data_IF_746245615853
#
_entry.id   IF_746245615853
#
_cell.length_a   1.000
_cell.length_b   1.000
_cell.length_c   1.000
_cell.angle_alpha   90.00
_cell.angle_beta   90.00
_cell.angle_gamma   90.00
#
_symmetry.space_group_name_H-M   'P 1'
#
loop_
_entity.id
_entity.type
_entity.pdbx_description
1 polymer ?
#
# COMPACT_ATOMS: atom_id res chain seq x y z
N UNK A 1 11.41 -17.68 21.34
CA UNK A 1 10.82 -16.95 22.17
C UNK A 1 9.71 -18.02 21.49
N UNK A 2 8.44 -18.20 22.12
CA UNK A 2 7.01 -17.40 21.56
C UNK A 2 6.31 -16.69 21.48
N UNK A 3 5.01 -16.51 20.66
CA UNK A 3 4.50 -15.35 20.52
C UNK A 3 3.90 -14.65 21.86
N UNK A 4 4.05 -14.83 23.07
CA UNK A 4 2.95 -14.34 23.88
C UNK A 4 4.78 -13.54 24.84
N UNK A 5 5.52 -13.84 24.21
CA UNK A 5 7.21 -13.56 25.17
C UNK A 5 6.97 -12.46 23.89
N UNK A 6 7.38 -12.82 22.86
CA UNK A 6 7.26 -11.19 22.11
C UNK A 6 6.82 -10.07 22.06
N UNK A 7 5.59 -10.46 22.00
CA UNK A 7 4.53 -9.53 22.13
C UNK A 7 4.45 -8.82 23.50
N UNK A 8 4.54 -9.65 24.56
CA UNK A 8 5.03 -8.75 25.60
C UNK A 8 6.16 -8.21 25.83
N UNK A 9 6.75 -8.01 25.30
CA UNK A 9 8.16 -7.62 25.16
C UNK A 9 7.91 -6.25 24.60
N UNK A 10 7.14 -6.67 22.94
CA UNK A 10 7.24 -5.29 22.27
C UNK A 10 5.94 -4.36 23.19
N UNK A 11 4.92 -4.97 23.59
CA UNK A 11 4.48 -3.73 24.15
C UNK A 11 4.79 -3.31 25.35
N UNK A 12 5.69 -3.97 26.55
CA UNK A 12 6.53 -3.35 27.44
C UNK A 12 7.20 -2.09 26.61
N UNK A 13 7.89 -2.48 25.53
CA UNK A 13 8.48 -1.27 24.84
C UNK A 13 8.08 0.07 24.33
N UNK A 14 6.65 -0.37 24.11
CA UNK A 14 5.71 0.76 23.22
C UNK A 14 5.11 1.56 24.89
N UNK A 15 4.91 0.78 25.74
CA UNK A 15 4.16 1.25 27.16
C UNK A 15 5.32 2.36 27.14
N UNK A 16 6.56 2.65 27.07
CA UNK A 16 7.50 3.35 27.62
C UNK A 16 7.47 4.90 26.56
N UNK A 17 7.75 4.21 25.15
CA UNK A 17 8.41 4.91 24.11
C UNK A 17 7.11 5.22 23.38
N UNK A 18 5.97 4.34 23.34
CA UNK A 18 5.08 5.16 22.42
C UNK A 18 3.53 4.73 23.51
N UNK A 19 3.35 5.51 24.65
CA UNK A 19 2.40 5.21 25.72
C UNK A 19 0.57 5.57 24.82
N UNK A 20 0.65 6.14 23.77
CA UNK A 20 -0.46 6.51 23.07
C UNK A 20 -0.67 5.48 22.34
N UNK A 21 0.16 4.90 21.66
CA UNK A 21 0.11 3.72 20.59
C UNK A 21 -0.37 2.44 21.12
N UNK A 22 0.71 2.52 22.54
CA UNK A 22 0.00 1.25 23.46
C UNK A 22 -0.98 0.96 23.82
N UNK A 23 -1.77 2.17 24.47
CA UNK A 23 -3.21 2.40 24.93
C UNK A 23 -4.16 2.10 24.08
N UNK A 24 -3.85 2.26 22.54
CA UNK A 24 -5.12 2.23 21.43
C UNK A 24 -5.04 0.51 21.63
N UNK A 25 -4.44 -0.38 21.69
CA UNK A 25 -4.64 -1.87 21.48
C UNK A 25 -5.93 -1.93 22.62
N UNK A 26 -6.80 -2.74 22.58
CA UNK A 26 -7.96 -3.47 22.64
C UNK A 26 -7.57 -4.70 23.66
N UNK A 27 -8.09 -4.76 24.52
CA UNK A 27 -7.79 -5.91 25.37
C UNK A 27 -8.23 -7.13 24.83
N UNK A 28 -7.83 -8.16 24.92
CA UNK A 28 -8.46 -9.77 23.95
C UNK A 28 -9.61 -10.15 24.42
N UNK A 29 -10.55 -10.36 23.42
CA UNK A 29 -12.12 -11.00 23.51
C UNK A 29 -12.35 -12.35 24.22
N UNK A 30 -12.90 -12.92 24.87
CA UNK A 30 -13.15 -14.49 25.97
C UNK A 30 -13.26 -15.19 24.51
N UNK A 31 -12.85 -16.54 25.07
CA UNK A 31 -12.16 -17.68 24.48
C UNK A 31 -13.38 -18.14 23.45
N UNK A 32 -14.82 -17.81 24.13
CA UNK A 32 -16.31 -18.39 22.80
C UNK A 32 -16.38 -17.03 22.01
N UNK A 33 -16.07 -16.01 21.91
CA UNK A 33 -15.89 -14.96 20.95
C UNK A 33 -14.71 -15.57 19.92
N UNK A 34 -13.57 -15.76 20.18
CA UNK A 34 -12.22 -15.92 19.44
C UNK A 34 -12.29 -17.12 18.93
N UNK A 35 -13.41 -18.31 19.54
CA UNK A 35 -13.69 -19.41 18.72
C UNK A 35 -14.88 -18.83 17.17
N UNK A 36 -15.89 -18.14 17.77
CA UNK A 36 -16.79 -17.67 16.83
C UNK A 36 -15.93 -17.25 15.82
N UNK A 37 -15.20 -16.39 15.49
CA UNK A 37 -14.69 -15.87 14.90
C UNK A 37 -13.62 -17.05 13.79
N UNK A 38 -13.14 -17.78 14.32
CA UNK A 38 -12.28 -18.69 14.19
C UNK A 38 -13.23 -19.74 12.99
N UNK A 39 -14.68 -19.83 13.68
CA UNK A 39 -15.53 -20.95 12.64
C UNK A 39 -15.90 -20.09 11.94
N UNK A 40 -16.18 -18.77 12.03
CA UNK A 40 -16.09 -18.29 10.76
C UNK A 40 -15.75 -17.01 10.10
N UNK A 41 -14.25 -18.06 9.87
CA UNK A 41 -13.17 -17.53 8.69
C UNK A 41 -13.05 -19.27 8.81
N UNK A 42 -11.89 -19.79 8.87
CA UNK A 42 -10.95 -20.88 8.54
C UNK A 42 -10.59 -21.66 9.72
N UNK A 43 -10.18 -22.62 10.12
CA UNK A 43 -9.54 -23.00 11.26
C UNK A 43 -8.33 -22.73 11.54
N UNK A 44 -7.75 -22.15 12.74
CA UNK A 44 -6.77 -20.94 13.07
C UNK A 44 -5.15 -22.13 13.36
N UNK A 45 -4.05 -21.66 12.98
CA UNK A 45 -2.97 -22.17 13.61
C UNK A 45 -2.83 -21.79 15.32
N UNK A 46 -2.09 -22.63 15.54
CA UNK A 46 -1.82 -22.26 17.17
C UNK A 46 -1.69 -21.08 17.49
N UNK A 47 -0.22 -20.29 16.68
CA UNK A 47 0.08 -19.27 16.77
C UNK A 47 -1.01 -17.77 16.68
N UNK A 48 -1.70 -18.17 15.63
CA UNK A 48 -3.07 -17.03 15.42
C UNK A 48 -4.05 -17.26 16.47
N UNK A 49 -4.19 -18.48 17.21
CA UNK A 49 -4.72 -18.52 18.26
C UNK A 49 -4.36 -17.28 19.52
N UNK A 50 -3.18 -18.13 19.78
CA UNK A 50 -2.06 -17.03 20.74
C UNK A 50 -2.30 -15.45 20.22
N UNK A 51 -2.01 -14.79 19.12
CA UNK A 51 -1.98 -13.67 19.42
C UNK A 51 -3.46 -12.83 19.07
N UNK A 52 -4.44 -13.53 18.69
CA UNK A 52 -5.54 -12.94 19.51
C UNK A 52 -6.05 -13.13 20.83
N UNK A 53 -5.11 -14.27 21.24
CA UNK A 53 -5.88 -14.51 23.04
C UNK A 53 -5.05 -13.12 23.62
N UNK A 54 -4.50 -12.27 22.55
CA UNK A 54 -3.26 -11.39 23.57
C UNK A 54 -4.00 -9.83 23.07
N UNK A 55 -5.02 -9.58 22.27
CA UNK A 55 -5.12 -8.44 22.08
C UNK A 55 -6.91 -8.47 21.23
N UNK A 56 -7.79 -7.56 21.17
CA UNK A 56 -8.62 -7.42 20.00
C UNK A 56 -8.68 -6.47 19.03
N UNK A 57 -6.82 -5.88 18.62
CA UNK A 57 -7.08 -5.43 17.35
C UNK A 57 -6.81 -3.94 18.08
N UNK A 58 -6.06 -3.07 17.07
CA UNK A 58 -6.36 -1.20 17.69
C UNK A 58 -7.56 -0.58 17.73
N UNK A 59 -7.44 0.63 18.26
CA UNK A 59 -8.72 1.28 18.00
C UNK A 59 -8.66 1.99 16.94
N UNK A 60 -9.73 1.85 15.89
CA UNK A 60 -9.54 2.46 14.58
C UNK A 60 -9.73 4.43 14.86
N UNK A 61 -9.36 5.09 14.38
CA UNK A 61 -9.31 6.63 14.33
C UNK A 61 -9.75 6.93 12.77
N UNK A 62 -10.89 6.61 12.86
CA UNK A 62 -11.52 7.40 11.42
C UNK A 62 -12.80 8.52 12.69
N UNK A 63 -12.92 9.45 11.99
CA UNK A 63 -14.00 10.29 12.33
C UNK A 63 -13.54 11.96 12.57
N UNK A 64 -14.50 12.93 13.41
CA UNK A 64 -14.27 13.85 13.19
C UNK A 64 -13.31 14.51 14.87
N UNK A 65 -13.07 13.60 15.39
CA UNK A 65 -11.83 13.49 16.67
C UNK A 65 -11.01 13.08 16.39
N UNK A 66 -10.42 12.93 15.45
CA UNK A 66 -9.15 12.01 14.93
C UNK A 66 -7.71 12.34 15.55
N UNK A 67 -7.90 12.07 16.66
CA UNK A 67 -6.67 11.99 17.61
C UNK A 67 -5.62 10.80 16.99
N UNK A 68 -4.06 11.15 16.31
CA UNK A 68 -3.42 10.63 16.26
C UNK A 68 -2.57 9.37 17.70
N UNK A 69 -2.82 8.27 17.08
CA UNK A 69 -2.71 7.20 17.91
C UNK A 69 -1.62 6.31 17.47
N UNK A 70 -1.26 6.52 15.98
CA UNK A 70 -0.32 5.84 15.71
C UNK A 70 -0.73 4.27 14.98
N UNK A 71 0.22 3.53 15.15
CA UNK A 71 0.48 2.16 14.81
C UNK A 71 1.05 1.19 15.20
N UNK A 72 0.70 0.16 15.71
CA UNK A 72 1.65 -0.84 15.94
C UNK A 72 2.50 -2.19 14.81
N UNK A 73 1.69 -1.54 13.88
CA UNK A 73 2.52 -2.20 12.67
C UNK A 73 2.68 -1.44 11.45
N UNK A 74 4.02 -1.35 10.87
CA UNK A 74 3.95 -0.08 9.94
C UNK A 74 3.28 0.05 8.86
N UNK A 75 2.34 1.01 8.53
CA UNK A 75 1.50 0.99 7.92
C UNK A 75 0.11 0.75 7.59
N UNK A 76 -0.11 -0.42 8.99
CA UNK A 76 -1.44 -1.41 8.97
C UNK A 76 -2.01 -0.70 9.96
N UNK A 77 -3.23 -1.19 10.35
CA UNK A 77 -4.17 -0.97 11.33
C UNK A 77 -4.56 -2.11 12.04
N UNK A 78 -4.33 -2.84 13.09
CA UNK A 78 -4.59 -4.05 13.19
C UNK A 78 -5.95 -4.64 13.92
N UNK A 79 -6.23 -5.61 12.66
CA UNK A 79 -7.93 -5.91 12.99
C UNK A 79 -8.16 -6.14 14.47
N UNK A 80 -9.74 -6.18 15.13
CA UNK A 80 -10.34 -6.52 15.99
C UNK A 80 -10.93 -8.05 15.18
N UNK A 81 -11.42 -9.45 15.92
CA UNK A 81 -12.08 -10.19 15.51
C UNK A 81 -12.99 -10.08 14.18
N UNK A 82 -14.10 -8.78 14.70
CA UNK A 82 -15.16 -8.34 14.06
C UNK A 82 -14.60 -8.20 12.86
N UNK A 83 -13.54 -7.66 12.27
CA UNK A 83 -12.71 -6.91 11.25
C UNK A 83 -12.44 -7.96 10.08
N UNK A 84 -11.37 -9.31 11.01
CA UNK A 84 -11.09 -9.94 10.57
C UNK A 84 -12.06 -10.71 9.93
N UNK A 85 -12.94 -11.35 10.64
CA UNK A 85 -14.26 -11.84 10.04
C UNK A 85 -15.03 -11.32 8.66
N UNK A 86 -15.07 -9.91 9.07
CA UNK A 86 -15.68 -9.06 7.78
C UNK A 86 -14.50 -9.11 5.94
N UNK A 87 -13.71 -8.98 6.80
CA UNK A 87 -13.16 -8.51 5.67
C UNK A 87 -12.74 -10.17 5.04
N UNK A 88 -12.98 -11.28 6.27
CA UNK A 88 -12.25 -12.21 5.05
C UNK A 88 -13.37 -12.83 4.62
N UNK A 89 -15.25 -12.87 4.63
CA UNK A 89 -16.18 -12.78 4.14
C UNK A 89 -16.15 -12.04 3.22
N UNK A 90 -16.03 -10.37 2.97
CA UNK A 90 -15.86 -9.38 2.18
C UNK A 90 -15.12 -10.44 1.04
N UNK A 91 -13.74 -10.65 0.97
CA UNK A 91 -13.16 -11.31 0.04
C UNK A 91 -13.55 -12.84 -0.26
N UNK A 92 -13.77 -13.05 0.32
CA UNK A 92 -14.54 -14.53 -0.55
C UNK A 92 -15.82 -14.28 -1.41
N UNK A 93 -16.72 -13.34 -0.89
CA UNK A 93 -18.15 -12.69 -1.70
C UNK A 93 -17.84 -11.33 -3.08
N UNK A 94 -16.36 -11.41 -3.04
CA UNK A 94 -15.66 -10.19 -4.03
C UNK A 94 -14.60 -10.41 -4.74
N UNK A 95 -14.68 -11.60 -5.22
CA UNK A 95 -13.20 -12.72 -5.86
C UNK A 95 -12.62 -11.85 -6.80
N UNK A 96 -11.31 -11.61 -6.39
CA UNK A 96 -10.29 -11.35 -7.58
C UNK A 96 -10.46 -11.68 -8.88
N UNK A 97 -10.28 -11.14 -9.86
CA UNK A 97 -10.78 -11.50 -10.90
C UNK A 97 -9.02 -12.49 -11.63
N UNK A 98 -9.73 -13.69 -12.12
CA UNK A 98 -9.15 -14.86 -12.87
C UNK A 98 -8.86 -14.79 -13.91
N UNK A 99 -9.41 -13.76 -14.63
CA UNK A 99 -9.50 -14.32 -16.40
C UNK A 99 -8.95 -14.87 -17.26
N UNK A 100 -7.76 -14.51 -16.93
CA UNK A 100 -6.15 -15.10 -17.24
C UNK A 100 -5.37 -16.38 -17.31
N UNK A 101 -6.13 -17.01 -15.91
CA UNK A 101 -5.76 -18.11 -15.26
C UNK A 101 -6.32 -19.09 -15.09
N UNK A 102 -7.81 -19.17 -16.29
CA UNK A 102 -8.85 -20.30 -16.41
C UNK A 102 -9.88 -21.00 -15.06
N UNK A 103 -10.71 -21.88 -16.10
CA UNK A 103 -11.87 -22.08 -15.02
C UNK A 103 -11.52 -22.93 -14.28
N UNK A 104 -10.07 -23.64 -13.96
CA UNK A 104 -10.17 -24.77 -13.59
C UNK A 104 -8.75 -24.06 -11.95
N UNK A 105 -8.48 -23.15 -12.32
CA UNK A 105 -7.41 -22.37 -11.53
C UNK A 105 -7.96 -22.50 -10.19
N UNK A 106 -9.25 -22.24 -9.61
CA UNK A 106 -9.28 -22.09 -7.73
C UNK A 106 -9.49 -23.81 -7.45
N UNK A 107 -9.66 -25.08 -8.30
CA UNK A 107 -8.99 -26.34 -7.69
C UNK A 107 -7.36 -26.46 -8.49
N UNK A 108 -7.21 -25.53 -8.58
CA UNK A 108 -5.71 -25.82 -8.35
C UNK A 108 -4.53 -25.65 -7.60
N UNK A 109 -5.49 -24.24 -6.95
CA UNK A 109 -4.80 -23.50 -5.94
C UNK A 109 -5.24 -23.69 -4.54
N UNK A 110 -6.01 -25.03 -4.44
CA UNK A 110 -6.57 -25.94 -3.57
C UNK A 110 -6.16 -26.84 -3.14
N UNK A 111 -4.88 -27.34 -3.93
CA UNK A 111 -4.13 -27.96 -3.93
C UNK A 111 -2.78 -27.65 -3.79
N UNK A 112 -2.14 -26.22 -4.03
CA UNK A 112 -1.30 -25.70 -3.47
C UNK A 112 -0.80 -25.45 -2.21
N UNK A 113 0.47 -25.44 -1.30
CA UNK A 113 0.82 -25.48 -0.54
C UNK A 113 0.89 -24.00 0.49
N UNK A 114 0.87 -23.55 1.98
CA UNK A 114 1.17 -22.07 2.30
C UNK A 114 2.47 -21.51 1.53
N UNK A 115 2.12 -20.34 1.56
CA UNK A 115 3.28 -19.07 0.73
C UNK A 115 3.72 -19.72 -0.16
N UNK A 116 2.34 -20.65 -1.14
CA UNK A 116 2.77 -20.31 -2.77
C UNK A 116 1.63 -19.14 -3.01
N UNK A 117 2.03 -18.57 -4.17
CA UNK A 117 0.85 -17.59 -4.75
C UNK A 117 -0.38 -17.96 -5.57
N UNK A 118 -1.48 -17.57 -5.02
CA UNK A 118 -2.75 -17.97 -5.36
C UNK A 118 -3.75 -17.27 -6.62
N UNK A 119 -2.83 -16.00 -6.82
CA UNK A 119 -3.72 -15.17 -7.33
C UNK A 119 -4.76 -14.05 -7.46
N UNK A 120 -5.16 -15.00 -6.19
CA UNK A 120 -6.76 -14.71 -5.34
C UNK A 120 -7.27 -14.90 -4.16
N UNK A 121 -8.22 -14.38 -3.23
CA UNK A 121 -8.33 -14.96 -1.99
C UNK A 121 -8.52 -15.92 -1.78
N UNK A 122 -8.07 -17.15 -0.91
CA UNK A 122 -8.61 -18.05 -0.79
C UNK A 122 -9.15 -18.00 0.38
N UNK A 123 -9.85 -19.07 1.01
CA UNK A 123 -10.57 -19.57 2.19
C UNK A 123 -9.63 -19.41 3.54
N UNK A 124 -8.43 -20.51 2.76
CA UNK A 124 -7.67 -20.33 4.13
C UNK A 124 -6.83 -19.03 4.37
N UNK A 125 -7.13 -18.08 3.96
CA UNK A 125 -5.99 -17.19 4.35
C UNK A 125 -7.07 -15.65 5.57
N UNK A 126 -6.07 -16.01 6.76
CA UNK A 126 -6.77 -15.00 7.75
C UNK A 126 -6.70 -13.64 7.87
N UNK A 127 -7.07 -12.63 7.50
CA UNK A 127 -6.80 -11.24 8.01
C UNK A 127 -6.78 -11.05 8.89
N UNK A 128 -5.58 -10.06 9.49
CA UNK A 128 -5.20 -9.73 10.24
C UNK A 128 -5.02 -7.89 10.54
N UNK A 129 -4.63 -7.52 9.57
CA UNK A 129 -4.30 -6.08 9.49
C UNK A 129 -4.52 -5.17 8.15
N UNK A 130 -5.05 -4.07 7.76
CA UNK A 130 -5.43 -3.49 6.63
C UNK A 130 -4.34 -2.46 6.64
N UNK A 131 -4.66 -1.48 5.59
CA UNK A 131 -3.33 -0.43 4.88
C UNK A 131 -4.26 1.30 4.89
N UNK A 132 -5.77 0.89 4.73
CA UNK A 132 -6.51 1.69 4.65
C UNK A 132 -6.94 2.03 3.10
N UNK A 133 -6.31 1.40 2.05
CA UNK A 133 -6.02 1.94 0.73
C UNK A 133 -6.52 0.12 0.55
N UNK A 134 -7.36 -0.87 1.02
CA UNK A 134 -7.89 -2.29 0.76
C UNK A 134 -6.73 -3.20 0.90
N UNK A 135 -5.33 -2.64 0.84
CA UNK A 135 -4.39 -4.10 1.00
C UNK A 135 -4.73 -4.34 2.44
N UNK A 136 -4.44 -5.56 2.77
CA UNK A 136 -4.27 -6.51 3.74
C UNK A 136 -3.49 -7.46 4.16
N UNK A 137 -3.03 -7.68 5.59
CA UNK A 137 -1.87 -8.36 5.76
C UNK A 137 -2.63 -9.89 6.17
N UNK A 138 -2.64 -11.11 5.79
CA UNK A 138 -2.95 -12.19 6.31
C UNK A 138 -1.84 -13.28 6.32
N UNK A 139 -2.55 -14.09 7.46
CA UNK A 139 -1.88 -15.46 7.66
C UNK A 139 -2.64 -16.68 6.81
N UNK A 140 -1.84 -17.37 6.19
CA UNK A 140 -1.93 -18.41 5.29
C UNK A 140 -2.09 -19.52 6.08
N UNK A 141 -3.50 -19.97 6.66
CA UNK A 141 -3.49 -21.51 6.89
C UNK A 141 -3.90 -22.78 6.26
N UNK A 142 -3.15 -22.37 4.56
CA UNK A 142 -2.96 -23.94 3.93
C UNK A 142 -1.71 -24.89 4.12
N UNK A 143 -2.33 -26.13 4.37
CA UNK A 143 -1.11 -26.94 4.92
C UNK A 143 0.23 -27.07 4.20
N UNK A 144 1.08 -27.37 4.46
CA UNK A 144 2.66 -27.42 4.15
C UNK A 144 3.69 -26.73 5.22
N UNK A 145 4.95 -26.40 4.69
CA UNK A 145 5.99 -26.29 5.35
C UNK A 145 5.72 -24.67 5.49
N UNK A 146 5.17 -24.15 5.34
CA UNK A 146 4.97 -22.31 5.46
C UNK A 146 4.01 -22.24 5.89
N UNK A 147 2.81 -23.09 6.85
CA UNK A 147 0.96 -23.23 7.67
C UNK A 147 1.41 -22.22 8.61
N UNK A 148 0.95 -21.02 8.08
CA UNK A 148 1.16 -19.86 9.31
C UNK A 148 2.06 -18.58 8.70
N UNK A 149 2.79 -18.56 7.58
CA UNK A 149 3.40 -17.49 6.95
C UNK A 149 2.46 -16.35 6.62
N UNK A 150 3.31 -15.41 6.60
CA UNK A 150 2.29 -13.94 6.72
C UNK A 150 2.98 -13.32 5.35
N UNK A 151 1.49 -12.95 4.80
CA UNK A 151 1.57 -12.46 3.59
C UNK A 151 0.63 -11.14 3.46
N UNK A 152 0.55 -10.29 2.17
CA UNK A 152 -0.12 -9.58 1.83
C UNK A 152 -0.91 -9.77 0.64
N UNK A 153 -1.84 -9.13 1.00
CA UNK A 153 -3.32 -9.07 -0.90
C UNK A 153 -3.75 -8.24 -0.74
N UNK A 154 -3.95 -7.62 -1.80
CA UNK A 154 -4.74 -6.47 -2.53
C UNK A 154 -5.37 -6.84 -3.70
N UNK A 155 -6.25 -5.61 -4.38
CA UNK A 155 -7.15 -5.71 -4.90
C UNK A 155 -6.22 -5.83 -6.54
N UNK A 156 -5.46 -4.83 -6.81
CA UNK A 156 -4.18 -4.46 -7.42
C UNK A 156 -3.22 -5.81 -7.91
N UNK A 157 -2.91 -6.29 -6.60
CA UNK A 157 -1.63 -7.17 -6.85
C UNK A 157 -2.05 -8.74 -6.49
N UNK A 158 -3.52 -9.35 -5.96
CA UNK A 158 -3.62 -9.99 -5.16
C UNK A 158 -2.89 -10.23 -4.06
N UNK A 159 -2.33 -11.76 -4.34
CA UNK A 159 -1.58 -11.75 -3.03
C UNK A 159 0.47 -12.43 -3.73
N UNK A 160 0.27 -11.83 -4.92
CA UNK A 160 1.68 -11.51 -5.54
C UNK A 160 3.15 -11.77 -4.26
N UNK A 161 4.14 -12.56 -4.68
CA UNK A 161 5.03 -11.80 -3.60
C UNK A 161 5.65 -13.19 -2.93
N UNK A 162 6.53 -13.30 -2.14
CA UNK A 162 7.18 -14.42 -1.10
C UNK A 162 6.71 -14.06 0.05
N UNK A 163 6.71 -14.85 0.86
CA UNK A 163 6.14 -14.63 2.31
C UNK A 163 6.97 -13.57 2.96
N UNK A 164 6.65 -12.56 3.67
CA UNK A 164 6.70 -11.65 4.32
C UNK A 164 7.82 -11.83 5.82
N UNK A 165 7.15 -12.85 6.23
CA UNK A 165 7.83 -13.88 7.44
C UNK A 165 7.29 -15.18 7.68
N UNK A 166 8.06 -16.21 7.99
CA UNK A 166 7.68 -17.92 8.45
C UNK A 166 6.39 -17.52 9.33
N UNK A 167 6.20 -16.59 10.26
CA UNK A 167 5.24 -16.71 11.39
C UNK A 167 5.31 -15.49 12.04
N UNK A 168 4.39 -15.02 12.74
CA UNK A 168 3.43 -13.95 13.68
C UNK A 168 4.67 -14.20 14.22
N UNK A 169 5.22 -15.00 15.14
CA UNK A 169 6.44 -15.06 16.27
C UNK A 169 7.68 -14.07 15.60
N UNK A 170 7.93 -14.41 14.56
CA UNK A 170 8.98 -13.75 13.71
C UNK A 170 8.61 -12.35 13.03
N UNK A 171 7.54 -12.32 12.82
CA UNK A 171 7.22 -10.81 12.09
C UNK A 171 7.15 -10.17 13.67
N UNK A 172 6.16 -10.54 15.20
CA UNK A 172 6.68 -9.52 16.05
C UNK A 172 7.63 -9.60 16.56
N UNK A 173 8.71 -10.56 16.77
CA UNK A 173 10.25 -9.95 17.07
C UNK A 173 10.50 -9.19 16.16
N UNK A 174 10.63 -9.44 14.59
CA UNK A 174 11.08 -7.98 13.66
C UNK A 174 10.95 -7.16 14.31
N UNK A 175 9.18 -6.50 14.82
CA UNK A 175 8.70 -5.48 15.14
C UNK A 175 9.55 -4.66 16.34
N UNK A 176 9.73 -5.57 17.28
CA UNK A 176 10.11 -5.49 18.16
C UNK A 176 11.58 -4.98 18.83
N UNK A 177 12.37 -5.45 17.93
CA UNK A 177 14.04 -5.31 17.27
C UNK A 177 13.81 -4.42 16.71
N UNK A 178 12.87 -3.87 15.58
CA UNK A 178 12.96 -2.23 15.24
C UNK A 178 12.80 -1.41 16.04
N UNK A 179 11.75 -1.81 16.72
CA UNK A 179 11.21 -0.71 17.72
C UNK A 179 12.21 -0.33 18.89
N UNK A 180 13.09 -1.23 19.00
CA UNK A 180 14.22 -1.43 20.40
C UNK A 180 15.26 -0.86 19.86
N UNK A 181 15.46 -0.76 18.65
CA UNK A 181 17.07 -0.54 18.35
C UNK A 181 16.61 1.18 17.12
N UNK A 182 15.53 1.26 16.71
CA UNK A 182 15.41 1.94 15.69
C UNK A 182 15.88 1.45 14.17
N UNK A 183 16.36 0.68 14.09
CA UNK A 183 16.52 0.12 12.80
C UNK A 183 15.20 -0.29 11.77
N UNK A 184 15.60 -0.24 10.72
CA UNK A 184 14.59 -0.62 9.42
C UNK A 184 13.59 -2.14 9.53
N UNK A 185 12.55 -2.35 9.61
CA UNK A 185 11.98 -4.02 9.08
C UNK A 185 12.17 -4.44 8.08
N UNK A 186 11.75 -3.26 6.98
CA UNK A 186 11.85 -3.60 5.61
C UNK A 186 11.66 -2.93 4.27
N UNK A 187 12.06 -2.49 3.38
CA UNK A 187 12.01 -1.56 2.61
C UNK A 187 12.51 -0.08 3.15
N UNK A 188 13.57 -0.18 4.21
CA UNK A 188 13.75 1.07 4.85
C UNK A 188 12.48 2.01 5.90
N UNK A 189 11.76 0.97 5.87
CA UNK A 189 10.81 1.72 6.66
C UNK A 189 11.24 1.66 8.51
N UNK A 190 11.24 2.38 9.48
CA UNK A 190 11.59 2.23 10.52
C UNK A 190 11.01 3.04 11.05
N UNK A 191 10.98 3.17 12.61
CA UNK A 191 9.82 3.88 13.85
C UNK A 191 9.99 5.10 13.91
N UNK A 192 9.49 5.71 14.44
CA UNK A 192 9.85 7.27 14.89
C UNK A 192 8.68 7.41 15.65
N UNK A 193 8.71 8.31 16.98
CA UNK A 193 8.36 8.54 18.37
C UNK A 193 7.95 9.75 18.39
N UNK A 194 6.69 10.31 18.65
CA UNK A 194 6.53 11.79 18.09
C UNK A 194 5.22 11.68 19.32
N UNK A 195 5.18 12.75 20.10
CA UNK A 195 4.09 12.65 21.02
C UNK A 195 3.76 11.46 22.25
N UNK A 196 4.32 10.47 21.98
CA UNK A 196 4.01 9.23 22.79
C UNK A 196 3.59 8.37 21.63
N UNK A 197 3.29 8.57 20.43
CA UNK A 197 2.99 8.20 18.97
C UNK A 197 3.64 7.25 18.15
N UNK A 198 3.59 6.04 18.29
CA UNK A 198 4.76 5.31 17.11
C UNK A 198 3.77 5.63 15.94
N UNK A 199 4.91 5.96 14.99
CA UNK A 199 4.85 6.24 13.62
C UNK A 199 5.63 5.22 12.99
N UNK A 200 5.54 5.00 11.25
CA UNK A 200 6.26 4.18 10.49
C UNK A 200 6.37 4.77 9.35
N UNK A 201 8.20 4.98 8.86
CA UNK A 201 8.26 5.98 7.60
C UNK A 201 9.66 5.56 7.21
N UNK A 202 9.84 6.11 6.06
CA UNK A 202 11.04 5.92 5.38
C UNK A 202 11.74 7.18 6.06
N UNK A 203 12.71 7.48 6.71
CA UNK A 203 13.76 8.48 7.14
C UNK A 203 13.66 9.25 6.50
N UNK A 204 13.59 8.72 4.94
CA UNK A 204 14.24 9.99 3.86
C UNK A 204 12.64 10.92 3.67
N UNK A 205 11.75 10.29 3.56
CA UNK A 205 10.38 10.74 3.40
C UNK A 205 9.77 10.79 5.15
N UNK A 206 10.13 11.12 6.04
CA UNK A 206 9.68 10.99 7.54
C UNK A 206 10.09 12.65 8.20
N UNK A 207 10.57 12.94 7.69
CA UNK A 207 10.19 14.71 7.79
C UNK A 207 9.62 15.71 6.68
N UNK A 208 8.14 14.63 6.84
CA UNK A 208 7.31 16.01 6.21
C UNK A 208 7.18 15.53 4.46
N UNK A 209 6.35 15.32 3.96
CA UNK A 209 6.06 15.53 2.71
C UNK A 209 6.40 16.99 2.31
N UNK A 210 6.39 18.21 3.71
CA UNK A 210 6.44 19.23 3.62
C UNK A 210 8.10 19.57 2.91
N UNK A 211 8.91 19.05 4.18
CA UNK A 211 10.42 19.03 4.40
C UNK A 211 10.97 19.01 3.45
N UNK A 212 10.80 17.63 2.67
CA UNK A 212 11.22 16.85 1.68
C UNK A 212 10.69 18.18 0.86
N UNK A 213 9.31 18.35 0.39
CA UNK A 213 8.97 19.18 -0.59
C UNK A 213 9.72 20.50 -0.42
N UNK A 214 10.09 21.05 0.31
CA UNK A 214 10.65 22.57 0.36
C UNK A 214 12.30 22.32 -0.29
N UNK A 215 12.82 20.98 -0.06
CA UNK A 215 14.07 20.40 -0.28
C UNK A 215 13.70 20.22 -2.33
N UNK A 216 12.62 19.92 -3.23
CA UNK A 216 12.33 19.61 -4.06
C UNK A 216 12.10 20.92 -5.07
N UNK A 217 13.43 20.88 -6.46
CA UNK A 217 13.19 21.97 -7.40
C UNK A 217 11.21 22.38 -7.43
N UNK A 218 11.23 23.47 -7.80
CA UNK A 218 10.40 23.95 -7.81
C UNK A 218 9.93 24.43 -9.59
N UNK A 219 8.82 23.34 -9.88
CA UNK A 219 8.84 24.28 -11.32
C UNK A 219 7.43 24.65 -11.31
N UNK A 220 7.40 26.25 -12.03
CA UNK A 220 6.64 27.28 -12.16
C UNK A 220 6.04 26.52 -13.65
N UNK A 221 4.26 26.30 -13.13
CA UNK A 221 3.83 26.16 -14.10
C UNK A 221 2.31 27.74 -14.50
N UNK A 222 2.08 27.87 -15.92
CA UNK A 222 0.91 28.95 -15.95
C UNK A 222 0.03 28.93 -14.85
N UNK A 223 -0.88 27.99 -14.77
CA UNK A 223 -2.51 27.81 -14.30
C UNK A 223 -1.65 26.20 -13.01
N UNK A 224 -3.00 26.06 -12.37
CA UNK A 224 -3.30 25.43 -11.11
C UNK A 224 -3.54 24.39 -11.96
N UNK A 225 -2.56 22.84 -11.36
CA UNK A 225 -3.35 21.47 -11.71
C UNK A 225 -4.69 21.08 -11.08
N UNK A 226 -5.24 20.53 -11.55
CA UNK A 226 -6.06 19.86 -10.92
C UNK A 226 -6.18 18.42 -11.25
N UNK A 227 -6.65 17.67 -9.76
CA UNK A 227 -6.86 16.29 -9.20
C UNK A 227 -8.17 16.17 -10.45
N UNK A 228 -7.84 14.49 -11.46
CA UNK A 228 -9.06 13.84 -11.96
C UNK A 228 -8.77 12.52 -11.69
N UNK A 229 -9.91 11.87 -11.65
CA UNK A 229 -9.83 10.13 -11.48
C UNK A 229 -10.46 9.55 -12.78
N UNK A 230 -9.55 8.62 -13.20
CA UNK A 230 -9.98 8.09 -14.88
C UNK A 230 -11.11 7.36 -14.26
N UNK A 231 -11.52 6.80 -13.57
CA UNK A 231 -12.95 5.73 -13.36
C UNK A 231 -13.77 7.01 -12.88
N UNK A 232 -13.88 7.90 -13.26
CA UNK A 232 -15.11 9.05 -12.92
C UNK A 232 -15.40 9.54 -14.78
N UNK A 233 -14.33 9.05 -15.55
CA UNK A 233 -14.43 9.63 -17.10
C UNK A 233 -15.30 8.51 -17.69
N UNK A 234 -15.97 9.22 -18.62
CA UNK A 234 -17.16 8.31 -19.58
C UNK A 234 -16.63 8.74 -21.11
N UNK A 235 -16.79 7.99 -22.26
CA UNK A 235 -16.78 7.95 -23.90
C UNK A 235 -17.27 9.31 -24.26
N UNK A 236 -18.13 9.78 -23.30
CA UNK A 236 -18.96 11.03 -23.34
C UNK A 236 -18.11 12.13 -23.48
N UNK A 237 -17.20 12.15 -22.06
CA UNK A 237 -16.69 13.45 -22.04
C UNK A 237 -15.84 14.15 -23.01
N UNK A 238 -15.27 15.44 -23.28
CA UNK A 238 -14.44 15.48 -23.69
C UNK A 238 -13.07 15.44 -23.36
N UNK A 239 -12.49 14.82 -24.30
CA UNK A 239 -11.63 14.00 -23.87
C UNK A 239 -9.76 14.05 -24.85
N UNK A 240 -8.39 14.58 -24.51
CA UNK A 240 -7.18 14.55 -25.17
C UNK A 240 -7.09 13.50 -26.32
N UNK A 241 -6.96 13.69 -27.35
CA UNK A 241 -5.95 12.82 -28.43
C UNK A 241 -4.27 12.55 -27.55
N UNK A 242 -4.29 11.02 -27.26
CA UNK A 242 -3.60 10.81 -26.56
C UNK A 242 -1.98 10.13 -27.52
N UNK A 243 -2.38 10.13 -28.70
CA UNK A 243 -1.27 10.07 -29.87
C UNK A 243 -0.56 11.37 -30.36
N UNK A 244 -1.63 11.94 -30.42
CA UNK A 244 -1.14 13.63 -30.36
C UNK A 244 -0.53 14.15 -29.05
N UNK A 245 -0.32 13.57 -28.01
CA UNK A 245 0.13 14.27 -26.25
C UNK A 245 1.43 13.33 -26.80
N UNK A 246 1.21 12.20 -27.03
CA UNK A 246 2.28 11.62 -27.06
C UNK A 246 3.38 11.72 -28.07
N UNK A 247 3.12 12.25 -29.04
CA UNK A 247 4.24 12.94 -30.27
C UNK A 247 4.66 13.90 -29.69
N UNK A 248 4.26 14.74 -28.76
CA UNK A 248 4.40 16.12 -28.52
C UNK A 248 5.51 15.85 -27.30
N UNK A 249 5.22 15.03 -26.40
CA UNK A 249 6.25 14.33 -25.33
C UNK A 249 7.41 14.10 -25.73
N UNK A 250 7.49 13.09 -27.19
CA UNK A 250 8.17 12.26 -27.64
C UNK A 250 9.68 13.93 -28.06
N UNK A 251 8.42 14.63 -28.93
CA UNK A 251 9.16 15.64 -29.78
C UNK A 251 9.98 16.66 -28.75
N UNK A 252 9.41 16.96 -27.78
CA UNK A 252 9.69 17.90 -26.32
C UNK A 252 11.18 17.16 -25.87
N UNK A 253 11.06 15.57 -25.80
CA UNK A 253 12.41 14.88 -25.02
C UNK A 253 13.62 14.95 -26.28
N UNK A 254 13.32 14.97 -27.58
CA UNK A 254 14.67 15.00 -28.30
C UNK A 254 15.06 16.42 -28.63
N UNK A 255 14.05 17.13 -28.23
CA UNK A 255 14.36 19.03 -27.92
C UNK A 255 15.49 19.64 -27.05
N UNK A 256 14.95 18.42 -25.89
CA UNK A 256 15.31 19.01 -24.31
C UNK A 256 16.95 17.52 -24.72
N UNK A 257 16.93 16.85 -25.41
CA UNK A 257 17.85 15.78 -25.24
C UNK A 257 18.52 15.78 -27.02
N UNK A 258 19.46 16.57 -27.87
CA UNK A 258 19.35 16.26 -29.05
C UNK A 258 20.42 15.26 -29.33
N UNK A 259 21.25 14.53 -28.11
CA UNK A 259 22.00 13.54 -28.35
C UNK A 259 21.76 12.66 -28.32
N UNK A 260 20.24 12.22 -27.53
CA UNK A 260 20.43 10.95 -27.09
C UNK A 260 19.32 9.97 -28.17
N UNK A 261 19.27 9.11 -27.90
CA UNK A 261 18.05 8.05 -28.51
C UNK A 261 16.90 8.01 -27.85
N UNK A 262 16.34 8.89 -28.26
CA UNK A 262 15.18 8.85 -28.07
C UNK A 262 13.78 7.80 -28.43
N UNK A 263 13.58 7.00 -27.78
CA UNK A 263 12.75 6.07 -28.02
C UNK A 263 11.12 6.37 -27.85
N UNK A 264 10.04 5.30 -27.60
CA UNK A 264 8.83 5.86 -27.63
C UNK A 264 8.01 6.30 -26.10
N UNK A 265 6.99 6.71 -25.70
CA UNK A 265 6.34 7.24 -24.67
C UNK A 265 5.25 6.20 -24.33
N UNK A 266 5.16 5.97 -23.05
CA UNK A 266 3.90 5.33 -22.06
C UNK A 266 3.60 6.33 -21.20
N UNK A 267 2.27 5.69 -20.95
CA UNK A 267 0.89 6.55 -19.91
C UNK A 267 0.58 5.76 -19.41
N UNK A 268 0.15 5.65 -17.96
CA UNK A 268 -0.45 4.91 -17.47
C UNK A 268 -2.01 4.98 -17.70
N UNK A 269 -2.55 6.17 -17.93
CA UNK A 269 -3.82 6.79 -18.25
C UNK A 269 -4.05 6.34 -19.60
N UNK A 270 -5.32 5.44 -20.12
CA UNK A 270 -6.15 5.70 -21.41
C UNK A 270 -7.15 7.07 -21.56
N UNK A 271 -7.25 7.79 -21.00
CA UNK A 271 -8.27 9.19 -21.04
C UNK A 271 -7.81 9.95 -19.77
N UNK A 272 -8.11 11.16 -20.58
CA UNK A 272 -7.84 12.08 -19.93
C UNK A 272 -8.66 13.59 -20.24
N UNK A 273 -9.38 14.20 -19.60
CA UNK A 273 -10.01 15.08 -19.81
C UNK A 273 -9.17 16.61 -20.66
N UNK A 274 -9.87 16.92 -21.56
CA UNK A 274 -9.49 18.52 -22.03
C UNK A 274 -9.97 19.72 -21.21
N UNK A 275 -9.61 19.17 -19.79
CA UNK A 275 -9.58 20.44 -18.78
C UNK A 275 -8.13 21.37 -18.31
N UNK A 276 -8.57 22.13 -18.66
CA UNK A 276 -6.98 23.34 -18.22
C UNK A 276 -6.23 22.63 -16.69
N UNK A 277 -5.61 22.63 -16.59
CA UNK A 277 -4.54 22.01 -15.17
C UNK A 277 -4.78 20.25 -15.12
N UNK A 278 -5.81 19.56 -15.57
CA UNK A 278 -5.32 17.97 -15.98
C UNK A 278 -3.93 17.33 -15.93
N UNK A 279 -2.95 16.49 -15.58
CA UNK A 279 -2.05 16.47 -15.97
C UNK A 279 -1.72 14.79 -16.14
N UNK A 280 -0.75 14.15 -16.85
CA UNK A 280 -0.62 12.72 -16.93
C UNK A 280 1.03 12.87 -17.24
N UNK A 281 1.46 11.61 -16.26
CA UNK A 281 2.71 11.20 -16.61
C UNK A 281 2.81 10.03 -17.65
N UNK A 282 3.91 10.35 -18.28
CA UNK A 282 5.16 9.93 -19.71
C UNK A 282 6.30 9.58 -19.36
N UNK A 283 6.45 7.93 -19.40
CA UNK A 283 8.06 7.20 -19.60
C UNK A 283 8.12 7.04 -20.59
N UNK A 284 9.33 7.90 -20.90
CA UNK A 284 10.16 8.33 -22.19
C UNK A 284 11.48 7.42 -22.19
N UNK A 285 11.53 6.12 -23.27
CA UNK A 285 12.66 5.57 -23.40
C UNK A 285 13.84 6.65 -23.83
N UNK A 286 15.15 6.92 -23.26
CA UNK A 286 16.07 7.47 -23.77
C UNK A 286 17.84 6.62 -22.95
N UNK A 287 17.98 6.23 -24.31
CA UNK A 287 19.25 5.74 -24.05
C UNK A 287 19.58 4.71 -23.25
N UNK A 288 18.39 3.66 -23.01
CA UNK A 288 18.40 2.67 -22.30
C UNK A 288 17.59 2.54 -20.70
N UNK A 289 17.42 4.28 -20.35
CA UNK A 289 16.48 4.29 -19.21
C UNK A 289 15.97 4.97 -19.29
N UNK A 290 14.36 5.11 -18.39
CA UNK A 290 13.03 5.67 -18.42
C UNK A 290 13.48 6.91 -17.76
N UNK A 291 12.93 8.67 -18.37
CA UNK A 291 12.61 9.37 -17.59
C UNK A 291 11.16 9.80 -17.97
N UNK A 292 10.71 10.57 -16.98
CA UNK A 292 9.45 11.13 -16.60
C UNK A 292 9.12 12.53 -17.31
N UNK A 293 7.95 12.40 -18.28
CA UNK A 293 7.61 13.97 -18.33
C UNK A 293 6.42 13.76 -18.33
N UNK A 294 6.11 14.99 -17.56
CA UNK A 294 4.70 15.37 -17.28
C UNK A 294 3.94 16.77 -18.57
N UNK A 295 2.83 15.92 -18.61
CA UNK A 295 1.93 16.71 -19.89
C UNK A 295 0.68 17.46 -19.71
N UNK A 296 1.01 18.40 -19.18
CA UNK A 296 -0.32 19.55 -18.52
C UNK A 296 -1.37 20.27 -19.33
N UNK A 297 -2.23 19.74 -19.52
CA UNK A 297 -3.66 19.91 -20.41
C UNK A 297 -4.13 21.64 -20.13
N UNK A 298 -3.65 22.03 -21.63
CA UNK A 298 -4.30 23.61 -21.25
C UNK A 298 -5.90 24.22 -21.46
N UNK A 299 -6.42 23.46 -21.95
CA UNK A 299 -7.77 22.96 -22.35
C UNK A 299 -8.07 24.12 -23.52
N UNK A 300 -6.87 24.39 -24.59
CA UNK A 300 -7.09 24.59 -25.48
C UNK A 300 -7.12 23.40 -26.91
N UNK A 301 -7.91 22.95 -27.37
CA UNK A 301 -7.45 21.67 -28.57
C UNK A 301 -7.18 20.40 -27.98
N UNK A 302 -5.65 20.36 -28.70
CA UNK A 302 -4.91 19.30 -27.62
C UNK A 302 -3.52 19.69 -27.20
N UNK A 303 -3.40 20.77 -27.03
CA UNK A 303 -2.15 21.34 -26.78
C UNK A 303 -1.77 20.90 -24.94
N UNK A 304 -1.09 20.84 -24.87
CA UNK A 304 0.13 20.33 -23.76
C UNK A 304 1.02 21.02 -23.97
N UNK A 305 1.58 21.82 -22.32
CA UNK A 305 2.61 22.17 -21.55
C UNK A 305 3.55 20.74 -21.63
N UNK A 306 4.55 20.38 -22.22
CA UNK A 306 5.29 19.38 -21.31
C UNK A 306 6.56 19.39 -21.00
N UNK A 307 6.74 19.08 -19.55
CA UNK A 307 7.98 19.12 -18.54
C UNK A 307 8.93 18.26 -18.42
N UNK A 308 10.14 18.21 -18.62
CA UNK A 308 10.53 17.04 -17.66
C UNK A 308 10.53 16.98 -16.82
N UNK A 309 10.43 15.79 -15.72
CA UNK A 309 10.99 15.44 -14.09
C UNK A 309 12.12 15.53 -13.67
N UNK A 310 12.54 16.19 -12.81
CA UNK A 310 13.77 15.75 -12.45
C UNK A 310 14.05 14.15 -11.25
N UNK A 311 15.10 13.30 -11.26
CA UNK A 311 15.21 12.39 -10.46
C UNK A 311 14.69 12.83 -9.10
N UNK A 312 13.94 11.90 -8.43
CA UNK A 312 13.52 12.34 -6.80
C UNK A 312 12.35 13.37 -7.11
N UNK A 313 12.11 13.59 -7.73
CA UNK A 313 10.41 14.88 -7.89
C UNK A 313 10.32 16.08 -7.89
N UNK A 314 9.55 16.87 -8.26
CA UNK A 314 9.50 18.19 -8.17
C UNK A 314 8.31 18.84 -7.19
N UNK A 315 7.51 20.02 -6.76
CA UNK A 315 6.47 21.02 -6.61
C UNK A 315 6.36 21.74 -7.73
N UNK A 316 5.47 21.52 -8.40
CA UNK A 316 4.78 21.66 -8.93
C UNK A 316 3.75 23.37 -8.57
N UNK A 317 4.14 24.47 -8.75
CA UNK A 317 3.52 25.88 -8.41
C UNK A 317 2.64 26.60 -9.57
N UNK A 318 1.53 26.73 -9.11
CA UNK A 318 1.44 27.55 -10.65
C UNK A 318 1.88 29.25 -10.83
N UNK A 319 2.06 30.08 -11.44
CA UNK A 319 1.78 31.09 -11.80
C UNK A 319 0.44 32.03 -10.92
N UNK A 320 0.71 32.94 -9.90
CA UNK A 320 -0.12 33.61 -9.85
C UNK A 320 -0.98 35.25 -10.75
#
# INVERSE_FOLDING_TARGET
MNLTEVWTAYMATLRERAPVTAASIRPPRTAGEREAAERATTPWTEELREFYGLHDGQHETYGEEYVPVGSVLPYFTLYSLDRAVDRHRFSLENPHPIDDLGEDWPVEVLAQEAGETAEMFVPAYVPFAEDGSGGTLYVDTRPGARGGCIRSFSYDSADQGAPWFDSLTEFIAALHRSVETGSAIYDDVTPSFVDGVLEWGDPAFSEGSMAYAATLPVVRVPFPLIDFRPSQLSDDDDLLDLDHVRRTVVDTARRLHPGAFVGDARAVYRQVPRVRGANMNWWVSMGGAETVFTAIVTGEGHDVIVLELPPGGCVLEADE
#
